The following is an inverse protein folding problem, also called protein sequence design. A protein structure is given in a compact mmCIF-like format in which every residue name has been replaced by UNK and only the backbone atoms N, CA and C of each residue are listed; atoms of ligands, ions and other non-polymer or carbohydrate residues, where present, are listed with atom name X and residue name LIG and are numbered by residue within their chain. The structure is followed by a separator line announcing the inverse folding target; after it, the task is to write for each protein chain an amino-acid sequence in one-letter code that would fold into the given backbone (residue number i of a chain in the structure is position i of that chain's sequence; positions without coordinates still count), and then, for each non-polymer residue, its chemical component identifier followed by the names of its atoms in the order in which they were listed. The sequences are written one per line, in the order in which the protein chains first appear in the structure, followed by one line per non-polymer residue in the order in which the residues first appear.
data_IF_911978571665
#
_entry.id   IF_911978571665
#
_cell.length_a   1.000
_cell.length_b   1.000
_cell.length_c   1.000
_cell.angle_alpha   90.00
_cell.angle_beta   90.00
_cell.angle_gamma   90.00
#
_symmetry.space_group_name_H-M   'P 1'
#
loop_
_entity.id
_entity.type
_entity.pdbx_description
1 polymer ?
#
# COMPACT_ATOMS: atom_id res chain seq x y z
N UNK A 1 18.38 -10.60 -26.49
CA UNK A 1 17.55 -11.05 -25.66
C UNK A 1 18.01 -10.39 -24.22
N UNK A 2 16.66 -9.11 -23.63
CA UNK A 2 17.06 -8.89 -22.55
C UNK A 2 15.88 -9.96 -21.49
N UNK A 3 16.74 -10.37 -20.27
CA UNK A 3 16.41 -10.79 -19.07
C UNK A 3 16.36 -10.51 -17.61
N UNK A 4 15.70 -10.72 -16.87
CA UNK A 4 16.36 -10.60 -15.52
C UNK A 4 15.93 -11.91 -14.77
N UNK A 5 17.14 -12.22 -13.97
CA UNK A 5 16.64 -13.43 -13.17
C UNK A 5 17.02 -12.84 -11.51
N UNK A 6 15.59 -13.03 -10.74
CA UNK A 6 14.85 -12.61 -9.77
C UNK A 6 14.27 -14.02 -8.95
N UNK A 7 14.50 -13.95 -7.35
CA UNK A 7 14.67 -15.12 -6.50
C UNK A 7 12.85 -15.31 -6.97
N UNK A 8 12.63 -16.62 -6.56
CA UNK A 8 11.79 -17.52 -7.02
C UNK A 8 10.97 -17.32 -5.37
N UNK A 9 9.35 -16.20 -5.25
CA UNK A 9 8.75 -16.78 -4.00
C UNK A 9 7.76 -17.19 -4.20
N UNK A 10 8.23 -18.57 -3.33
CA UNK A 10 6.84 -19.46 -3.14
C UNK A 10 5.63 -19.02 -2.40
N UNK A 11 4.97 -18.20 -2.12
CA UNK A 11 3.67 -18.24 -1.85
C UNK A 11 2.27 -17.18 -2.44
N UNK A 12 1.44 -16.87 -1.33
CA UNK A 12 0.23 -15.95 -2.44
C UNK A 12 0.68 -14.45 -1.93
N UNK A 13 0.24 -13.50 -2.60
CA UNK A 13 -0.11 -11.85 -2.58
C UNK A 13 -1.06 -11.35 -1.34
N UNK A 14 -1.02 -10.93 -0.73
CA UNK A 14 -1.32 -10.01 0.42
C UNK A 14 -2.94 -9.72 -0.54
N UNK A 15 -3.13 -9.07 -1.69
CA UNK A 15 -4.11 -9.33 -2.38
C UNK A 15 -5.12 -10.41 -2.32
N UNK A 16 -4.88 -11.57 -2.74
CA UNK A 16 -5.18 -12.77 -2.83
C UNK A 16 -5.73 -13.04 -1.84
N UNK A 17 -4.74 -13.16 -0.49
CA UNK A 17 -5.48 -13.41 1.03
C UNK A 17 -6.75 -12.24 1.51
N UNK A 18 -6.76 -10.85 1.36
CA UNK A 18 -7.58 -10.49 1.77
C UNK A 18 -9.04 -10.61 0.87
N UNK A 19 -8.49 -10.69 -0.61
CA UNK A 19 -10.00 -11.15 -1.79
C UNK A 19 -10.34 -12.20 -0.76
N UNK A 20 -9.71 -13.31 -0.31
CA UNK A 20 -10.36 -14.83 0.42
C UNK A 20 -11.04 -14.30 1.11
N UNK A 21 -10.72 -13.53 2.48
CA UNK A 21 -11.33 -13.64 3.52
C UNK A 21 -11.68 -12.42 3.46
N UNK A 22 -12.40 -11.26 2.39
CA UNK A 22 -12.82 -10.48 2.64
C UNK A 22 -12.44 -9.13 3.40
N UNK A 23 -11.95 -9.54 4.71
CA UNK A 23 -11.34 -8.81 5.66
C UNK A 23 -10.54 -9.48 6.69
N UNK A 24 -9.59 -8.76 7.35
CA UNK A 24 -8.86 -9.18 8.62
C UNK A 24 -9.05 -9.31 9.77
N UNK A 25 -8.53 -10.35 10.78
CA UNK A 25 -8.73 -9.54 11.87
C UNK A 25 -7.84 -8.48 12.20
N UNK A 26 -7.87 -7.68 13.52
CA UNK A 26 -6.91 -6.74 13.87
C UNK A 26 -5.51 -7.26 14.03
N UNK A 27 -5.44 -8.51 14.60
CA UNK A 27 -4.17 -9.37 15.25
C UNK A 27 -3.21 -9.68 13.51
N UNK A 28 -4.12 -10.34 12.45
CA UNK A 28 -3.40 -11.08 11.53
C UNK A 28 -3.05 -9.36 11.18
N UNK A 29 -4.23 -8.11 10.59
CA UNK A 29 -3.53 -7.31 9.99
C UNK A 29 -2.01 -6.73 10.54
N UNK A 30 -2.03 -6.75 12.15
CA UNK A 30 -0.59 -5.63 13.03
C UNK A 30 0.37 -6.56 12.83
N UNK A 31 0.01 -7.76 13.14
CA UNK A 31 1.32 -8.92 12.66
C UNK A 31 2.04 -8.89 10.71
N UNK A 32 1.12 -8.63 9.92
CA UNK A 32 1.68 -8.37 8.49
C UNK A 32 2.09 -7.40 8.62
N UNK A 33 1.94 -6.01 8.93
CA UNK A 33 1.88 -4.40 8.96
C UNK A 33 3.23 -4.32 9.43
N UNK A 34 3.88 -4.86 10.95
CA UNK A 34 4.86 -5.28 11.29
C UNK A 34 5.77 -6.23 10.06
N UNK A 35 5.69 -6.86 9.87
CA UNK A 35 6.71 -7.48 8.81
C UNK A 35 7.16 -6.51 7.69
N UNK A 36 5.80 -6.16 7.17
CA UNK A 36 6.04 -5.12 5.84
C UNK A 36 6.59 -4.09 6.54
N UNK A 37 6.66 -3.22 7.34
CA UNK A 37 7.48 -2.19 8.19
C UNK A 37 8.75 -2.79 8.59
N UNK A 38 8.96 -3.63 8.90
CA UNK A 38 10.52 -4.40 8.64
C UNK A 38 11.17 -4.09 7.95
N UNK A 39 10.80 -4.89 6.56
CA UNK A 39 11.28 -4.87 5.21
C UNK A 39 11.42 -3.36 4.78
N UNK A 40 10.48 -2.92 4.49
CA UNK A 40 10.24 -1.67 4.13
C UNK A 40 11.97 -0.54 5.41
N UNK A 41 11.89 -0.74 6.12
CA UNK A 41 12.81 0.16 7.12
C UNK A 41 14.13 -1.04 6.55
N UNK A 42 14.47 -1.94 6.27
CA UNK A 42 15.88 -2.58 5.66
C UNK A 42 15.97 -1.83 4.57
N UNK A 43 15.06 -1.52 3.76
CA UNK A 43 15.58 -0.82 2.10
C UNK A 43 15.78 0.67 2.56
N UNK A 44 14.84 1.47 3.38
CA UNK A 44 15.32 2.97 3.81
C UNK A 44 16.45 2.71 4.43
N UNK A 45 16.96 2.19 5.41
CA UNK A 45 18.34 2.10 5.72
C UNK A 45 19.35 2.19 4.74
N UNK A 46 19.18 1.61 3.28
CA UNK A 46 20.01 1.35 2.66
C UNK A 46 19.65 2.75 1.67
N UNK A 47 19.12 3.77 2.00
CA UNK A 47 18.63 4.54 1.01
C UNK A 47 17.31 4.49 -0.16
N UNK A 48 16.48 2.91 -0.05
CA UNK A 48 15.86 2.64 -0.92
C UNK A 48 14.11 2.49 -0.55
N UNK A 49 13.61 3.87 -1.34
CA UNK A 49 12.17 3.55 -1.27
C UNK A 49 11.93 3.12 -2.21
N UNK A 50 10.71 2.67 -1.87
CA UNK A 50 10.01 1.00 -2.32
C UNK A 50 8.94 1.85 -3.36
N UNK A 51 8.49 2.88 -3.31
CA UNK A 51 7.19 3.64 -3.99
C UNK A 51 5.89 3.12 -4.73
N UNK A 52 5.60 1.80 -4.32
CA UNK A 52 4.58 1.21 -4.74
C UNK A 52 4.83 0.06 -3.49
N UNK A 53 4.25 0.30 -2.83
CA UNK A 53 3.59 -0.01 -1.45
C UNK A 53 2.40 -0.84 -1.62
N UNK A 54 1.71 -2.16 -2.00
CA UNK A 54 0.26 -2.74 -1.81
C UNK A 54 0.02 -4.02 -1.64
N UNK A 55 -0.93 -4.73 -1.44
CA UNK A 55 -0.96 -5.86 -1.57
C UNK A 55 -0.56 -6.78 -2.50
N UNK A 56 -0.92 -6.84 -3.67
CA UNK A 56 -0.27 -7.16 -5.18
C UNK A 56 1.12 -7.38 -4.81
N UNK A 57 1.97 -6.44 -3.91
CA UNK A 57 3.68 -6.55 -3.85
C UNK A 57 4.48 -7.19 -2.70
N UNK A 58 3.13 -7.79 -1.47
CA UNK A 58 3.64 -8.24 -0.67
C UNK A 58 3.40 -9.66 -0.69
N UNK A 59 4.24 -10.84 -0.20
CA UNK A 59 4.40 -12.21 -0.69
C UNK A 59 3.63 -12.42 0.89
N UNK A 60 2.56 -13.37 1.09
CA UNK A 60 2.19 -14.19 2.24
C UNK A 60 3.08 -15.65 1.87
N UNK A 61 4.31 -16.22 3.02
CA UNK A 61 5.01 -17.54 2.74
C UNK A 61 3.75 -18.56 3.25
N UNK A 62 4.05 -19.97 2.99
CA UNK A 62 3.53 -20.42 4.01
C UNK A 62 3.73 -20.86 5.35
N UNK A 63 4.69 -20.42 5.83
CA UNK A 63 5.03 -20.70 7.21
C UNK A 63 4.96 -19.53 7.94
N UNK A 64 4.24 -18.49 7.35
CA UNK A 64 3.63 -16.87 7.94
C UNK A 64 4.55 -15.87 7.61
N UNK A 65 5.94 -16.10 7.18
CA UNK A 65 6.67 -15.42 6.88
C UNK A 65 5.99 -13.67 5.96
N UNK A 66 6.70 -12.89 5.93
CA UNK A 66 6.53 -11.84 4.80
C UNK A 66 7.15 -11.49 3.80
N UNK A 67 7.42 -11.55 2.12
CA UNK A 67 8.10 -10.08 2.08
C UNK A 67 7.43 -9.35 1.04
N UNK A 68 8.13 -8.16 1.11
CA UNK A 68 7.96 -7.03 0.35
C UNK A 68 8.77 -7.48 -1.38
N UNK A 69 8.18 -7.69 -2.33
CA UNK A 69 8.62 -7.56 -3.59
C UNK A 69 8.38 -6.47 -4.39
N UNK A 70 9.11 -6.67 -5.69
CA UNK A 70 8.83 -5.25 -6.70
C UNK A 70 9.22 -4.11 -6.08
N UNK A 71 9.84 -3.97 -5.64
CA UNK A 71 10.72 -2.88 -5.74
C UNK A 71 10.57 -1.76 -6.68
N UNK A 72 10.04 -0.24 -6.99
CA UNK A 72 9.83 0.34 -7.94
C UNK A 72 10.65 1.21 -8.82
N UNK A 73 11.17 0.73 -8.95
CA UNK A 73 13.00 0.91 -9.27
C UNK A 73 12.66 1.89 -11.16
N UNK A 74 11.75 2.03 -11.22
CA UNK A 74 10.87 2.70 -12.66
C UNK A 74 9.50 3.17 -12.70
N UNK A 75 9.30 3.63 -12.18
CA UNK A 75 7.98 4.29 -11.88
C UNK A 75 8.29 6.56 -11.88
N UNK A 76 8.73 6.46 -12.85
CA UNK A 76 8.67 8.64 -13.20
C UNK A 76 7.06 8.43 -13.51
N UNK A 77 6.36 8.98 -12.96
CA UNK A 77 5.29 9.26 -13.08
C UNK A 77 5.21 10.30 -14.25
N UNK A 78 6.23 11.08 -14.55
CA UNK A 78 6.26 12.13 -15.57
C UNK A 78 5.80 11.83 -16.89
N UNK A 79 5.98 10.47 -16.99
CA UNK A 79 5.22 10.10 -18.80
C UNK A 79 3.83 10.23 -19.31
N UNK A 80 3.00 11.70 -19.11
CA UNK A 80 1.91 11.47 -19.71
C UNK A 80 1.37 11.24 -21.41
N UNK A 81 2.43 9.63 -21.37
CA UNK A 81 2.27 8.65 -22.59
C UNK A 81 2.01 7.17 -22.22
N UNK A 82 1.98 6.86 -21.05
CA UNK A 82 2.02 5.37 -20.86
C UNK A 82 0.43 5.28 -20.73
N UNK A 83 0.00 3.62 -21.72
CA UNK A 83 -1.33 3.39 -22.02
C UNK A 83 -1.83 3.01 -20.23
N UNK A 84 -3.11 3.58 -19.73
CA UNK A 84 -3.58 2.91 -18.33
C UNK A 84 -3.31 1.26 -18.86
N UNK A 85 -2.42 0.76 -18.47
CA UNK A 85 -3.03 -1.14 -18.04
C UNK A 85 -3.70 -0.99 -16.72
N UNK A 86 -4.42 -2.14 -16.48
CA UNK A 86 -5.21 -2.44 -15.05
C UNK A 86 -4.53 -2.70 -13.65
N UNK A 87 -2.73 -2.90 -14.31
CA UNK A 87 -2.07 -2.83 -13.17
C UNK A 87 -2.12 -1.31 -13.15
N UNK A 88 -1.83 -0.43 -13.45
CA UNK A 88 -1.58 1.31 -13.26
C UNK A 88 -3.04 1.74 -12.65
N UNK A 89 -4.14 1.52 -13.08
CA UNK A 89 -5.58 1.72 -12.42
C UNK A 89 -5.52 1.30 -10.90
N UNK A 90 -4.85 -0.05 -10.52
CA UNK A 90 -4.67 -0.65 -8.85
C UNK A 90 -3.72 -0.19 -8.56
N UNK A 91 -2.38 0.67 -9.18
CA UNK A 91 -2.07 1.41 -8.11
C UNK A 91 -2.38 2.37 -7.16
N UNK A 92 -3.42 3.23 -8.37
CA UNK A 92 -3.67 4.56 -8.09
C UNK A 92 -4.31 4.55 -6.64
N UNK A 93 -4.70 3.20 -5.54
CA UNK A 93 -5.08 2.96 -4.58
C UNK A 93 -4.80 2.98 -3.19
N UNK A 94 -3.34 3.15 -3.86
CA UNK A 94 -2.10 3.35 -2.59
C UNK A 94 -1.09 4.49 -2.72
N UNK A 95 -1.08 5.06 -4.12
CA UNK A 95 -0.15 6.42 -4.14
C UNK A 95 -0.18 7.26 -2.88
N UNK A 96 0.46 7.90 -2.95
CA UNK A 96 0.87 8.94 -1.65
C UNK A 96 0.50 9.60 -2.13
N UNK A 97 0.35 11.33 -1.48
CA UNK A 97 -0.22 12.40 -1.91
C UNK A 97 1.02 13.38 -2.80
N UNK A 98 2.26 13.20 -2.08
CA UNK A 98 3.22 13.94 -3.28
C UNK A 98 3.61 13.22 -4.06
N UNK A 99 3.33 12.06 -4.37
CA UNK A 99 3.79 11.14 -5.75
C UNK A 99 2.87 11.54 -6.77
N UNK A 100 1.04 11.54 -5.95
CA UNK A 100 0.33 11.88 -7.40
C UNK A 100 0.14 13.50 -7.54
N UNK A 101 0.68 14.42 -7.28
CA UNK A 101 1.44 15.98 -7.48
C UNK A 101 3.04 15.95 -8.37
N UNK A 102 3.56 14.72 -8.43
CA UNK A 102 4.64 14.28 -9.02
C UNK A 102 6.00 15.14 -8.01
N UNK A 103 5.90 15.03 -6.83
CA UNK A 103 6.67 15.99 -5.84
C UNK A 103 8.12 14.70 -5.45
N UNK A 104 8.55 15.44 -4.59
CA UNK A 104 9.83 14.21 -4.09
C UNK A 104 9.33 13.36 -3.10
N UNK A 105 9.62 12.10 -3.51
CA UNK A 105 9.49 10.69 -2.45
C UNK A 105 10.28 10.58 -1.27
N UNK A 106 10.09 10.37 -0.54
CA UNK A 106 11.05 9.40 0.33
C UNK A 106 10.16 8.42 1.29
N UNK A 107 11.21 7.93 2.74
CA UNK A 107 10.14 7.05 2.80
C UNK A 107 9.26 7.11 3.70
N UNK A 108 8.53 8.63 3.81
CA UNK A 108 7.40 9.00 4.18
C UNK A 108 6.28 8.40 3.32
N UNK A 109 6.58 8.46 2.03
CA UNK A 109 5.73 7.78 1.01
C UNK A 109 5.42 6.43 1.04
N UNK A 110 6.21 5.38 1.45
CA UNK A 110 5.92 4.13 0.95
C UNK A 110 5.32 3.76 2.83
N UNK A 111 5.26 4.64 3.75
CA UNK A 111 4.41 4.65 5.32
C UNK A 111 2.58 4.86 4.97
N UNK A 112 2.77 6.43 3.99
CA UNK A 112 1.72 6.60 3.81
C UNK A 112 0.91 4.98 3.02
N UNK A 113 1.48 4.39 1.72
CA UNK A 113 1.05 3.32 1.45
C UNK A 113 0.87 2.01 1.93
N UNK A 114 1.63 1.95 3.19
CA UNK A 114 1.07 1.12 4.37
C UNK A 114 0.05 1.70 4.96
N UNK A 115 -0.17 2.29 5.33
CA UNK A 115 -1.70 3.02 6.20
C UNK A 115 -2.89 2.81 4.98
N UNK A 116 -2.45 3.02 3.68
CA UNK A 116 -3.67 2.49 3.11
C UNK A 116 -3.79 1.34 2.83
N UNK A 117 -3.07 0.42 3.03
CA UNK A 117 -3.06 -1.05 3.42
C UNK A 117 -3.40 -1.33 4.42
N UNK A 118 -3.28 -1.08 5.47
CA UNK A 118 -3.69 -1.13 6.84
C UNK A 118 -4.85 -1.26 7.18
N UNK A 119 -5.85 0.30 6.69
CA UNK A 119 -7.12 0.08 6.03
C UNK A 119 -8.00 -0.75 5.35
N UNK A 120 -7.23 -1.26 4.13
CA UNK A 120 -7.84 -2.08 3.56
C UNK A 120 -8.02 -3.83 4.22
N UNK A 121 -6.62 -4.11 4.62
CA UNK A 121 -6.72 -5.14 5.76
C UNK A 121 -8.06 -5.22 6.94
N UNK A 122 -8.15 -4.26 7.66
CA UNK A 122 -8.87 -3.83 8.85
C UNK A 122 -10.33 -3.63 8.39
N UNK A 123 -10.62 -3.32 6.97
CA UNK A 123 -11.95 -2.79 6.57
C UNK A 123 -12.34 -4.00 5.41
N UNK A 124 -11.76 -4.42 4.83
CA UNK A 124 -12.11 -5.15 3.49
C UNK A 124 -12.36 -4.11 2.77
N UNK A 125 -12.26 -2.88 2.64
CA UNK A 125 -12.66 -1.87 1.26
C UNK A 125 -11.49 -1.03 1.25
N UNK A 126 -11.41 -0.57 0.39
CA UNK A 126 -10.41 0.46 0.19
C UNK A 126 -10.81 1.98 0.61
N UNK A 127 -9.79 2.96 0.99
CA UNK A 127 -10.62 4.61 1.32
C UNK A 127 -10.90 5.61 0.66
N UNK A 128 -10.30 5.02 -0.51
CA UNK A 128 -11.34 5.44 -1.52
C UNK A 128 -11.27 5.36 -3.15
N UNK A 129 -12.25 5.13 -3.85
CA UNK A 129 -13.09 4.52 -4.48
C UNK A 129 -13.48 5.96 -5.57
N UNK A 130 -13.54 5.40 -7.09
CA UNK A 130 -13.69 6.37 -7.92
C UNK A 130 -14.10 5.70 -9.10
N UNK A 131 -14.37 6.31 -10.16
CA UNK A 131 -15.39 5.94 -11.62
C UNK A 131 -13.54 5.84 -12.32
N UNK A 132 -12.50 6.24 -11.87
CA UNK A 132 -11.44 6.49 -12.70
C UNK A 132 -10.35 6.58 -11.86
N UNK A 133 -9.16 6.46 -12.26
CA UNK A 133 -7.80 6.59 -11.64
C UNK A 133 -7.29 8.01 -11.14
N UNK A 134 -7.93 8.75 -12.62
CA UNK A 134 -7.55 10.48 -12.26
C UNK A 134 -8.32 10.99 -10.58
N UNK A 135 -9.81 10.56 -10.71
CA UNK A 135 -10.60 10.42 -9.35
C UNK A 135 -10.31 10.39 -8.51
N UNK A 136 -9.53 8.89 -8.21
CA UNK A 136 -8.89 8.63 -7.01
C UNK A 136 -8.12 9.14 -6.53
N UNK A 137 -6.45 9.48 -7.72
CA UNK A 137 -5.60 9.97 -6.84
C UNK A 137 -5.60 11.74 -6.76
N UNK A 138 -7.14 12.09 -6.78
CA UNK A 138 -7.65 13.27 -6.61
C UNK A 138 -8.15 13.39 -5.21
N UNK A 139 -8.88 12.53 -4.52
CA UNK A 139 -9.34 11.61 -3.23
C UNK A 139 -8.00 11.61 -2.21
N UNK A 140 -6.68 10.77 -3.03
CA UNK A 140 -6.14 10.28 -2.28
C UNK A 140 -5.24 12.17 -2.05
N UNK A 141 -5.50 13.13 -2.47
CA UNK A 141 -4.72 14.25 -2.12
C UNK A 141 -5.58 15.10 -1.43
N UNK A 142 -7.04 15.05 -1.35
CA UNK A 142 -7.97 16.33 -0.77
C UNK A 142 -8.75 15.46 0.20
N UNK A 143 -9.71 14.33 -0.25
CA UNK A 143 -10.56 13.67 0.81
C UNK A 143 -9.68 13.20 1.97
N UNK A 144 -10.64 12.84 3.04
CA UNK A 144 -10.38 12.12 4.35
C UNK A 144 -11.29 10.97 4.21
N UNK A 145 -10.53 9.73 4.32
CA UNK A 145 -10.89 8.91 4.11
C UNK A 145 -12.27 8.49 5.35
N UNK A 146 -13.59 7.16 5.20
CA UNK A 146 -14.09 7.32 6.51
C UNK A 146 -13.32 6.46 7.66
N UNK A 147 -14.14 6.86 8.93
CA UNK A 147 -13.23 6.12 10.14
C UNK A 147 -13.32 4.58 9.97
N UNK A 148 -12.24 4.03 10.03
CA UNK A 148 -12.00 2.15 10.25
C UNK A 148 -12.81 1.68 11.14
N UNK A 149 -13.12 2.47 11.97
CA UNK A 149 -14.47 1.81 13.35
C UNK A 149 -16.06 1.88 13.01
N UNK A 150 -16.34 3.00 11.61
CA UNK A 150 -17.09 3.17 11.64
C UNK A 150 -17.62 1.92 10.67
N UNK A 151 -16.86 1.19 9.92
CA UNK A 151 -16.73 -0.16 9.20
C UNK A 151 -17.02 -1.52 9.47
N UNK A 152 -16.20 -1.56 10.77
CA UNK A 152 -16.03 -2.59 11.75
C UNK A 152 -15.12 -1.92 13.04
N UNK A 153 -16.50 -2.06 13.74
CA UNK A 153 -16.48 -1.90 15.65
C UNK A 153 -15.41 -2.23 16.71
N UNK A 154 -14.96 -3.73 15.66
CA UNK A 154 -14.14 -4.60 16.51
C UNK A 154 -12.58 -4.04 16.40
N UNK A 155 -12.43 -2.67 15.35
CA UNK A 155 -10.93 -2.50 15.36
C UNK A 155 -10.39 -1.64 16.52
N UNK A 156 -9.56 -1.77 17.31
CA UNK A 156 -9.48 -1.02 18.42
C UNK A 156 -8.55 0.29 17.80
N UNK A 157 -8.69 1.43 18.60
CA UNK A 157 -9.10 2.68 18.51
C UNK A 157 -7.91 3.47 18.75
N UNK A 158 -6.50 2.78 19.27
CA UNK A 158 -5.32 3.07 19.34
C UNK A 158 -5.28 2.92 17.57
N UNK A 159 -5.18 1.28 17.20
CA UNK A 159 -4.96 1.27 15.59
C UNK A 159 -5.67 1.90 14.44
N UNK A 160 -7.00 2.12 14.93
CA UNK A 160 -7.80 3.01 13.76
C UNK A 160 -6.91 4.76 13.78
N UNK A 161 -6.18 5.09 14.98
CA UNK A 161 -5.68 6.84 15.12
C UNK A 161 -4.19 6.13 14.04
N UNK A 162 -3.44 4.97 14.71
CA UNK A 162 -2.03 4.35 13.74
C UNK A 162 -2.17 4.66 12.53
N UNK A 163 -3.49 4.04 11.83
CA UNK A 163 -3.94 4.03 10.66
C UNK A 163 -4.11 4.98 9.94
N UNK A 164 -4.76 6.09 10.50
CA UNK A 164 -5.04 7.34 9.78
C UNK A 164 -4.10 8.30 9.54
N UNK A 165 -3.24 8.13 11.02
CA UNK A 165 -1.97 9.11 11.25
C UNK A 165 -0.83 8.85 9.74
N UNK A 166 -1.05 7.35 9.64
CA UNK A 166 0.22 7.14 8.23
C UNK A 166 -0.56 7.61 7.42
N UNK A 167 -2.00 7.50 7.03
CA UNK A 167 -2.70 8.32 5.97
C UNK A 167 -3.12 9.87 5.74
N UNK A 168 -2.24 10.43 6.56
CA UNK A 168 -2.15 12.33 6.44
C UNK A 168 -1.70 12.88 5.82
N UNK A 169 -2.12 13.60 4.93
CA UNK A 169 -2.09 14.50 3.73
C UNK A 169 -0.61 15.09 3.45
N UNK A 170 -0.17 15.78 4.95
CA UNK A 170 0.84 16.47 5.13
C UNK A 170 1.86 15.50 5.21
N UNK A 171 3.15 15.09 4.92
CA UNK A 171 3.96 14.27 5.39
C UNK A 171 5.04 14.84 6.48
N UNK A 172 4.87 16.06 7.02
CA UNK A 172 5.59 16.53 8.03
C UNK A 172 5.29 15.84 9.49
#
# INVERSE_FOLDING_TARGET
LHYIVMEYVEGITLKTYIEKKGQLSFKESVSIAIQVARGIEAAHNKQITHRDIKPQNIMLLQDGTIKVTDFGIARNFNSATRTMTEQAIGSVHYIAPEQAKGGNTDGKTDIYSVGVMMYEMLTGKLPFVADNAVSVAIMQLQSTPKLPREINPDIPQGLEEITLHAMQKDPK
#
